data_IF_389831930990
#
_entry.id   IF_389831930990
#
_cell.length_a   1.000
_cell.length_b   1.000
_cell.length_c   1.000
_cell.angle_alpha   90.00
_cell.angle_beta   90.00
_cell.angle_gamma   90.00
#
_symmetry.space_group_name_H-M   'P 1'
#
loop_
_entity.id
_entity.type
_entity.pdbx_description
1 polymer ?
#
# COMPACT_ATOMS: atom_id res chain seq x y z
N UNK A 1 -8.04 14.76 -3.05
CA UNK A 1 -6.64 14.47 -2.74
C UNK A 1 -6.41 13.24 -3.58
N UNK A 2 -5.83 13.52 -4.86
CA UNK A 2 -5.28 12.57 -6.31
C UNK A 2 -5.12 11.15 -5.56
N UNK A 3 -5.00 10.32 -6.27
CA UNK A 3 -4.72 9.07 -6.25
C UNK A 3 -3.05 8.69 -6.73
N UNK A 4 -1.95 9.00 -5.61
CA UNK A 4 -1.12 9.14 -7.00
C UNK A 4 -0.47 7.45 -6.64
N UNK A 5 -0.22 6.94 -7.43
CA UNK A 5 0.43 5.67 -7.23
C UNK A 5 1.43 5.38 -7.31
N UNK A 6 1.94 4.07 -6.81
CA UNK A 6 4.10 4.27 -6.49
C UNK A 6 4.66 4.77 -7.48
N UNK A 7 5.60 5.12 -7.00
CA UNK A 7 7.02 6.35 -7.30
C UNK A 7 7.81 5.12 -7.15
N UNK A 8 8.54 5.52 -8.35
CA UNK A 8 10.45 4.41 -8.27
C UNK A 8 11.48 5.57 -8.03
N UNK A 9 11.96 4.95 -6.69
CA UNK A 9 13.22 5.92 -6.61
C UNK A 9 14.46 5.00 -6.37
N UNK A 10 14.71 5.00 -7.96
CA UNK A 10 16.24 4.28 -8.22
C UNK A 10 17.00 5.14 -8.61
N UNK A 11 17.10 6.29 -8.51
CA UNK A 11 18.28 7.42 -8.99
C UNK A 11 19.38 7.50 -7.83
N UNK A 12 20.76 7.51 -8.04
CA UNK A 12 21.73 7.90 -7.73
C UNK A 12 21.62 9.63 -7.62
N UNK A 13 20.83 10.49 -8.59
CA UNK A 13 20.64 11.63 -8.05
C UNK A 13 20.23 11.89 -6.99
N UNK A 14 20.83 12.77 -5.85
CA UNK A 14 20.09 13.35 -4.39
C UNK A 14 18.50 14.31 -5.57
N UNK A 15 17.32 13.70 -5.00
CA UNK A 15 16.23 14.23 -5.60
C UNK A 15 16.25 15.89 -5.01
N UNK A 16 16.26 17.00 -5.16
CA UNK A 16 16.09 17.82 -4.50
C UNK A 16 14.49 18.11 -3.85
N UNK A 17 13.24 17.65 -5.02
CA UNK A 17 12.08 17.57 -4.53
C UNK A 17 11.74 16.30 -3.97
N UNK A 18 10.99 16.17 -3.06
CA UNK A 18 10.38 14.60 -2.36
C UNK A 18 8.80 14.07 -3.81
N UNK A 19 9.15 13.25 -4.18
CA UNK A 19 7.69 12.90 -5.14
C UNK A 19 6.94 13.00 -4.20
N UNK A 20 5.50 13.27 -4.77
CA UNK A 20 4.49 12.72 -4.51
C UNK A 20 3.78 11.55 -5.18
N UNK A 21 3.56 10.43 -4.18
CA UNK A 21 3.06 9.39 -4.27
C UNK A 21 3.02 8.82 -3.12
N UNK A 22 2.27 7.68 -3.15
CA UNK A 22 1.34 6.84 -1.60
C UNK A 22 2.24 5.41 -1.88
N UNK A 23 3.26 5.18 -2.36
CA UNK A 23 4.38 4.09 -2.70
C UNK A 23 5.50 4.81 -2.81
N UNK A 24 6.66 3.97 -2.12
CA UNK A 24 7.97 4.63 -2.55
C UNK A 24 8.82 2.86 -2.93
N UNK A 25 9.14 2.77 -3.92
CA UNK A 25 10.27 1.57 -3.90
C UNK A 25 11.81 2.20 -3.84
N UNK A 26 12.73 1.15 -3.59
CA UNK A 26 14.31 1.15 -3.60
C UNK A 26 14.82 -0.35 -3.74
N UNK A 27 15.87 -0.26 -4.49
CA UNK A 27 16.58 -1.34 -4.50
C UNK A 27 18.40 -0.53 -3.92
N UNK A 28 18.33 0.45 -3.67
CA UNK A 28 19.58 1.50 -3.35
C UNK A 28 19.70 1.07 -1.64
N UNK A 29 21.14 0.49 -1.57
CA UNK A 29 21.08 0.29 -0.08
C UNK A 29 21.68 1.44 0.87
N UNK A 30 21.47 2.32 1.59
CA UNK A 30 21.53 2.89 2.77
C UNK A 30 20.44 4.34 2.33
N UNK A 31 19.35 4.26 1.24
CA UNK A 31 18.40 5.02 1.30
C UNK A 31 16.92 4.39 2.21
N UNK A 32 16.87 5.48 2.90
CA UNK A 32 15.47 5.29 3.44
C UNK A 32 14.21 5.97 3.13
N UNK A 33 13.65 5.15 3.64
CA UNK A 33 12.08 5.59 2.44
C UNK A 33 11.55 6.04 3.60
N UNK A 34 10.25 7.28 4.00
CA UNK A 34 9.95 7.15 4.87
C UNK A 34 8.49 7.47 4.35
N UNK A 35 7.73 7.51 4.73
CA UNK A 35 5.58 7.87 4.39
C UNK A 35 5.06 8.28 6.17
N UNK A 36 4.11 9.01 5.68
CA UNK A 36 3.42 9.34 6.47
C UNK A 36 1.68 9.17 6.97
N UNK A 37 1.87 8.39 8.34
CA UNK A 37 0.08 7.65 8.24
C UNK A 37 -0.28 8.15 9.71
N UNK A 38 -1.64 8.52 9.68
CA UNK A 38 -2.52 8.53 10.84
C UNK A 38 -3.27 7.35 11.13
N UNK A 39 -4.41 6.98 10.56
CA UNK A 39 -5.39 5.92 10.69
C UNK A 39 -5.55 5.14 9.45
N UNK A 40 -4.41 5.46 8.73
CA UNK A 40 -4.38 4.33 7.31
C UNK A 40 -2.96 3.79 7.58
N UNK A 41 -2.92 2.25 6.73
CA UNK A 41 -1.95 1.43 7.14
C UNK A 41 -0.77 1.92 6.29
N UNK A 42 0.34 2.06 7.13
CA UNK A 42 1.57 1.76 6.83
C UNK A 42 2.24 0.29 6.33
N UNK A 43 2.03 -0.15 5.28
CA UNK A 43 2.56 -1.80 4.40
C UNK A 43 4.54 -1.72 4.59
N UNK A 44 4.84 -2.06 4.78
CA UNK A 44 6.45 -2.21 4.75
C UNK A 44 6.70 -3.74 4.03
N UNK A 45 6.96 -3.68 2.95
CA UNK A 45 7.42 -4.50 1.90
C UNK A 45 9.19 -5.04 1.54
N UNK A 46 9.59 -5.97 1.87
CA UNK A 46 11.01 -6.29 1.63
C UNK A 46 11.26 -8.09 0.61
N UNK A 47 11.81 -7.53 -0.66
CA UNK A 47 12.65 -8.64 -0.60
C UNK A 47 13.37 -9.45 -0.51
N UNK A 48 14.23 -10.15 0.16
CA UNK A 48 15.80 -10.58 0.60
C UNK A 48 16.45 -10.98 -0.13
N UNK A 49 15.80 -11.59 -1.27
CA UNK A 49 16.71 -12.21 -2.67
C UNK A 49 17.43 -10.93 -3.31
N UNK A 50 16.27 -9.66 -3.47
CA UNK A 50 16.94 -9.08 -4.69
C UNK A 50 17.38 -7.65 -3.82
N UNK A 51 16.96 -7.58 -2.65
CA UNK A 51 17.19 -6.91 -1.49
C UNK A 51 16.66 -5.54 -1.83
N UNK A 52 14.97 -5.49 -2.27
CA UNK A 52 14.39 -4.37 -2.58
C UNK A 52 13.25 -4.01 -1.51
N UNK A 53 13.41 -2.79 -0.86
CA UNK A 53 12.19 -2.53 -0.10
C UNK A 53 11.19 -1.78 -0.66
N UNK A 54 9.80 -1.91 -0.29
CA UNK A 54 8.86 -0.61 -0.53
C UNK A 54 8.24 -0.21 0.84
N UNK A 55 7.58 1.21 1.24
CA UNK A 55 6.66 1.43 2.00
C UNK A 55 5.34 1.97 0.67
N UNK A 56 4.34 1.63 1.67
CA UNK A 56 3.26 1.82 0.99
C UNK A 56 1.85 2.50 2.18
N UNK A 57 1.61 3.81 1.72
CA UNK A 57 0.88 4.38 2.31
C UNK A 57 -0.59 3.98 1.61
N UNK A 58 -1.27 3.07 2.40
CA UNK A 58 -2.96 2.60 2.08
C UNK A 58 -3.96 2.99 2.81
N UNK A 59 -4.45 4.14 2.27
CA UNK A 59 -5.73 4.93 2.92
C UNK A 59 -6.72 4.33 2.30
N UNK A 60 -8.00 4.28 2.29
CA UNK A 60 -9.29 3.66 2.02
C UNK A 60 -9.46 3.94 0.24
N UNK A 61 -9.10 4.85 -0.43
CA UNK A 61 -8.93 5.05 -1.81
C UNK A 61 -7.65 4.56 -2.64
N UNK A 62 -6.76 4.17 -1.90
CA UNK A 62 -5.25 3.31 -2.08
C UNK A 62 -5.89 2.22 -2.01
N UNK A 63 -6.40 1.75 -1.14
CA UNK A 63 -6.96 0.76 -0.85
C UNK A 63 -8.29 -0.08 -2.01
N UNK A 64 -9.00 1.04 -2.53
CA UNK A 64 -10.29 0.93 -3.95
C UNK A 64 -9.06 0.64 -5.29
N UNK A 65 -8.13 1.34 -4.79
CA UNK A 65 -7.16 1.13 -6.38
C UNK A 65 -6.04 0.16 -6.14
N UNK A 66 -6.14 -0.35 -5.27
CA UNK A 66 -5.31 -1.54 -4.69
C UNK A 66 -3.90 -1.17 -5.12
N UNK A 67 -3.25 -0.17 -4.03
CA UNK A 67 -2.35 0.38 -4.18
C UNK A 67 -1.16 -0.71 -3.94
N UNK A 68 -1.32 -1.73 -2.95
CA UNK A 68 -0.60 -2.95 -2.48
C UNK A 68 -0.07 -3.76 -3.82
N UNK A 69 -1.30 -4.34 -4.30
CA UNK A 69 -0.90 -4.75 -5.74
C UNK A 69 0.00 -4.18 -6.54
N UNK A 70 -0.50 -2.91 -7.18
CA UNK A 70 0.32 -2.32 -8.24
C UNK A 70 1.42 -2.17 -7.72
N UNK A 71 1.87 -1.76 -6.51
CA UNK A 71 2.96 -1.60 -5.62
C UNK A 71 4.21 -2.54 -5.84
N UNK A 72 3.26 -4.23 -5.81
CA UNK A 72 4.06 -5.17 -6.01
C UNK A 72 4.63 -5.45 -7.18
N UNK A 73 3.60 -5.41 -8.37
CA UNK A 73 3.54 -5.67 -9.77
C UNK A 73 4.72 -4.63 -10.23
N UNK A 74 5.11 -3.18 -9.41
CA UNK A 74 6.15 -2.02 -9.85
C UNK A 74 7.57 -3.11 -9.41
N UNK A 75 7.38 -3.44 -8.25
CA UNK A 75 8.53 -4.22 -7.29
C UNK A 75 8.99 -5.48 -8.61
N UNK A 76 8.60 -6.28 -9.23
CA UNK A 76 8.25 -7.46 -10.48
C UNK A 76 9.08 -7.10 -11.05
N UNK A 77 8.36 -6.12 -12.01
CA UNK A 77 8.44 -5.19 -13.41
C UNK A 77 10.34 -4.68 -13.12
N UNK A 78 10.53 -3.72 -11.88
CA UNK A 78 11.64 -2.66 -11.88
C UNK A 78 12.61 -3.57 -11.71
N UNK A 79 12.67 -5.01 -10.63
CA UNK A 79 13.75 -5.35 -10.29
C UNK A 79 13.53 -6.81 -9.91
N UNK A 80 12.37 -7.83 -11.10
CA UNK A 80 11.76 -9.10 -10.72
C UNK A 80 11.98 -10.11 -9.19
N UNK A 81 10.89 -8.92 -8.70
CA UNK A 81 10.41 -9.69 -7.55
C UNK A 81 9.52 -11.04 -7.53
N UNK A 82 9.84 -11.45 -6.82
CA UNK A 82 8.97 -12.91 -6.87
C UNK A 82 7.89 -13.14 -5.53
N UNK A 83 6.76 -12.75 -5.63
CA UNK A 83 6.08 -12.52 -4.75
C UNK A 83 6.36 -13.39 -3.43
N UNK A 84 6.23 -14.83 -3.65
CA UNK A 84 6.69 -15.87 -2.62
C UNK A 84 8.06 -15.31 -1.86
N UNK A 85 8.93 -14.51 -2.18
CA UNK A 85 10.18 -14.50 -1.59
C UNK A 85 9.78 -13.22 -0.59
N UNK A 86 8.32 -12.34 -0.97
CA UNK A 86 8.55 -11.06 -0.12
C UNK A 86 8.53 -11.54 1.54
N UNK A 87 8.54 -10.67 2.39
CA UNK A 87 8.48 -10.47 3.37
C UNK A 87 7.02 -8.81 3.62
N UNK A 88 6.37 -9.36 4.70
CA UNK A 88 5.40 -7.98 4.35
C UNK A 88 5.16 -7.55 6.19
N UNK A 89 5.21 -6.41 6.49
CA UNK A 89 4.47 -5.90 7.59
C UNK A 89 3.47 -4.75 7.74
N UNK A 90 2.66 -4.99 8.31
CA UNK A 90 1.74 -4.09 8.19
C UNK A 90 0.96 -3.35 9.44
N UNK A 91 1.48 -1.75 9.70
CA UNK A 91 1.51 -1.22 11.12
C UNK A 91 0.07 -0.84 11.77
N UNK A 92 0.14 -0.52 12.70
CA UNK A 92 -1.17 -0.28 13.39
C UNK A 92 -2.07 0.38 12.84
N UNK A 93 -3.11 0.64 12.62
CA UNK A 93 -4.24 1.57 11.82
C UNK A 93 -5.41 1.22 11.99
N UNK A 94 -6.39 2.33 11.78
CA UNK A 94 -8.27 2.31 11.88
C UNK A 94 -8.21 1.12 11.64
N UNK A 95 -9.13 -0.06 12.73
CA UNK A 95 -9.58 -0.89 12.76
C UNK A 95 -11.15 -1.41 12.03
N UNK A 96 -11.85 -2.40 11.79
CA UNK A 96 -13.11 -2.27 11.61
C UNK A 96 -14.40 -1.73 12.72
N UNK A 97 -13.55 -1.95 13.68
CA UNK A 97 -14.43 -1.19 14.74
C UNK A 97 -14.79 0.43 14.53
N UNK A 98 -14.18 0.83 13.92
CA UNK A 98 -13.93 2.48 14.10
C UNK A 98 -13.61 2.75 12.48
N UNK A 99 -14.01 2.11 11.59
CA UNK A 99 -13.98 2.64 9.90
C UNK A 99 -15.36 2.75 9.26
N UNK A 100 -15.75 3.88 9.75
CA UNK A 100 -17.01 3.59 9.41
C UNK A 100 -17.78 4.41 7.83
N UNK A 101 -17.84 4.07 7.01
CA UNK A 101 -18.53 4.94 5.98
C UNK A 101 -19.97 5.01 5.80
N UNK A 102 -20.61 6.39 6.23
CA UNK A 102 -21.99 6.57 6.08
C UNK A 102 -22.37 6.62 4.98
N UNK A 103 -21.08 7.45 3.85
CA UNK A 103 -21.55 7.30 1.83
C UNK A 103 -21.16 6.34 1.68
N UNK A 104 -20.84 5.20 1.97
CA UNK A 104 -19.83 3.82 1.43
C UNK A 104 -20.57 3.55 -0.27
N UNK A 105 -21.78 3.56 -0.60
CA UNK A 105 -23.00 3.39 -1.70
C UNK A 105 -22.00 4.56 -3.08
N UNK A 106 -21.23 5.50 -2.23
CA UNK A 106 -21.15 6.40 -3.63
C UNK A 106 -18.97 6.83 -3.19
N UNK A 107 -18.87 5.81 -2.32
CA UNK A 107 -17.43 6.41 -2.26
C UNK A 107 -16.51 4.83 -2.37
N UNK A 108 -17.42 3.80 -2.09
CA UNK A 108 -16.72 2.60 -1.98
C UNK A 108 -17.28 1.56 -2.95
N UNK A 109 -16.11 1.04 -3.98
CA UNK A 109 -16.88 -0.04 -5.19
C UNK A 109 -17.30 -0.55 -4.32
N UNK A 110 -18.81 -1.58 -5.14
CA UNK A 110 -19.21 -3.03 -5.02
C UNK A 110 -18.23 -3.94 -4.20
N UNK A 111 -17.26 -4.35 -5.09
CA UNK A 111 -16.16 -5.33 -5.14
C UNK A 111 -16.20 -5.16 -3.74
N UNK A 112 -16.09 -4.12 -2.86
CA UNK A 112 -15.49 -4.40 -1.26
C UNK A 112 -16.65 -4.67 -0.56
N UNK A 113 -18.19 -4.19 -0.62
CA UNK A 113 -19.14 -4.47 0.06
C UNK A 113 -19.01 -5.74 1.14
N UNK A 114 -18.49 -6.88 0.41
CA UNK A 114 -18.20 -8.02 1.46
C UNK A 114 -17.36 -7.77 2.96
N UNK A 115 -16.36 -6.59 2.92
CA UNK A 115 -15.48 -6.37 3.81
C UNK A 115 -16.46 -5.51 5.04
N UNK A 116 -17.42 -4.78 4.65
CA UNK A 116 -18.85 -4.54 5.20
C UNK A 116 -19.31 -5.27 6.41
N UNK A 117 -19.18 -4.36 7.88
CA UNK A 117 -20.47 -4.96 8.67
C UNK A 117 -21.76 -4.21 8.48
N UNK A 118 -22.74 -4.70 9.10
CA UNK A 118 -24.03 -4.06 9.24
C UNK A 118 -23.90 -2.41 9.12
N UNK A 119 -23.00 -2.31 10.56
CA UNK A 119 -23.03 -0.64 10.83
C UNK A 119 -22.20 -0.13 9.70
N UNK A 120 -22.12 -0.47 8.81
CA UNK A 120 -21.29 0.35 7.94
C UNK A 120 -19.89 0.80 8.32
N UNK A 121 -19.00 -0.18 9.06
CA UNK A 121 -17.92 -0.12 9.24
C UNK A 121 -17.16 -0.94 8.13
N UNK A 122 -15.88 -0.34 7.46
CA UNK A 122 -14.92 -1.43 6.64
C UNK A 122 -13.58 -2.20 7.24
N UNK A 123 -13.77 -3.26 7.02
CA UNK A 123 -12.44 -4.16 7.17
C UNK A 123 -10.81 -4.01 6.54
N UNK A 124 -10.46 -2.96 6.42
CA UNK A 124 -9.56 -2.64 5.62
C UNK A 124 -8.03 -3.40 5.87
N UNK A 125 -8.30 -4.05 7.33
CA UNK A 125 -6.89 -5.37 7.21
C UNK A 125 -7.34 -6.16 6.24
N UNK A 126 -8.47 -6.65 6.39
CA UNK A 126 -8.94 -8.32 5.53
C UNK A 126 -8.88 -7.84 4.19
N UNK A 127 -9.15 -6.70 3.73
CA UNK A 127 -8.79 -5.98 1.76
C UNK A 127 -7.52 -6.00 1.73
N UNK A 128 -6.55 -5.64 2.82
CA UNK A 128 -4.96 -5.55 2.62
C UNK A 128 -4.53 -6.95 2.57
N UNK A 129 -5.17 -7.55 3.32
CA UNK A 129 -4.63 -9.15 3.26
C UNK A 129 -4.91 -10.11 2.40
N UNK A 130 -5.90 -9.78 1.98
CA UNK A 130 -6.78 -10.44 0.11
C UNK A 130 -5.85 -10.34 -0.86
N UNK A 131 -5.13 -8.68 -0.76
CA UNK A 131 -4.80 -8.05 -1.93
C UNK A 131 -3.12 -8.55 -2.32
N UNK A 132 -2.75 -8.76 -0.43
CA UNK A 132 -1.56 -9.58 -0.71
C UNK A 132 -1.60 -11.04 -1.11
N UNK A 133 -2.09 -12.03 -0.72
CA UNK A 133 -2.46 -12.80 -1.04
C UNK A 133 -2.90 -13.15 -2.47
N UNK A 134 -3.61 -12.12 -3.05
CA UNK A 134 -4.10 -12.08 -4.36
C UNK A 134 -2.40 -11.53 -5.83
N UNK A 135 -1.93 -11.22 -4.80
CA UNK A 135 -0.34 -10.75 -5.69
C UNK A 135 0.79 -11.22 -5.88
#
# INVERSE_FOLDING_TARGET
MSDLGPAHIDTARMQTSQPEADALVTAVPGRVLVIQVADCQAVMVYDPVRRVVANIHSGWRGSIGNIIGRTLQEMTVAHGTVAGDLVVGIGPSLGPCCAEFVHYRKEIPRSLWPYKNADHHFNFWAISHDQLCEA
#
